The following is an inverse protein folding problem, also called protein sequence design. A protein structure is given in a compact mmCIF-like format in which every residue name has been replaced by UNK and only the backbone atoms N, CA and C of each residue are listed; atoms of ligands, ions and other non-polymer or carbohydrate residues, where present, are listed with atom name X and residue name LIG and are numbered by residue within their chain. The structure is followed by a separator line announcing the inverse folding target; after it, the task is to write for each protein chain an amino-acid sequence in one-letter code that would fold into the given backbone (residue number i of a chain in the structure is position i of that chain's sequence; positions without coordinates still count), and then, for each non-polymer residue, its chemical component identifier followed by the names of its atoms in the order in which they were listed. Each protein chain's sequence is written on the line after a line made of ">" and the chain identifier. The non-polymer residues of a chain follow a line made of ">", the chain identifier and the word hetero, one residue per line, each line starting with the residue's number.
data_IF_939403364403
#
_entry.id   IF_939403364403
#
_cell.length_a   1.000
_cell.length_b   1.000
_cell.length_c   1.000
_cell.angle_alpha   90.00
_cell.angle_beta   90.00
_cell.angle_gamma   90.00
#
_symmetry.space_group_name_H-M   'P 1'
#
loop_
_entity.id
_entity.type
_entity.pdbx_description
1 polymer ?
#
# COMPACT_ATOMS: atom_id res chain seq x y z
N UNK A 1 18.55 2.78 -17.78
CA UNK A 1 17.81 1.51 -17.21
C UNK A 1 17.13 0.92 -18.65
N UNK A 2 17.51 -0.32 -18.74
CA UNK A 2 16.71 -1.13 -19.90
C UNK A 2 14.96 -1.12 -19.72
N UNK A 3 14.05 -1.58 -20.08
CA UNK A 3 13.00 -2.17 -20.37
C UNK A 3 13.00 -3.19 -19.59
N UNK A 4 13.72 -4.33 -20.17
CA UNK A 4 13.83 -5.33 -19.30
C UNK A 4 14.39 -4.86 -17.44
N UNK A 5 15.14 -4.05 -17.18
CA UNK A 5 15.48 -4.00 -15.91
C UNK A 5 14.58 -3.76 -15.22
N UNK A 6 13.40 -2.74 -15.87
CA UNK A 6 12.55 -2.18 -14.97
C UNK A 6 11.63 -2.93 -14.97
N UNK A 7 11.35 -4.12 -15.65
CA UNK A 7 10.70 -5.33 -15.43
C UNK A 7 10.37 -5.82 -14.50
N UNK A 8 11.59 -5.93 -14.16
CA UNK A 8 12.44 -7.12 -13.46
C UNK A 8 12.43 -6.50 -12.08
N UNK A 9 12.85 -5.38 -11.91
CA UNK A 9 12.60 -4.51 -10.45
C UNK A 9 10.73 -4.47 -10.70
N UNK A 10 10.07 -4.41 -11.32
CA UNK A 10 8.77 -4.40 -10.61
C UNK A 10 8.52 -5.63 -10.60
N UNK A 11 8.78 -6.67 -11.20
CA UNK A 11 8.21 -8.12 -10.74
C UNK A 11 8.81 -8.33 -8.82
N UNK A 12 10.15 -8.04 -9.09
CA UNK A 12 10.97 -8.39 -7.67
C UNK A 12 10.03 -7.20 -6.41
N UNK A 13 9.44 -5.65 -6.92
CA UNK A 13 8.70 -5.13 -5.95
C UNK A 13 7.37 -5.56 -5.64
N UNK A 14 6.70 -6.60 -6.63
CA UNK A 14 5.67 -7.00 -6.01
C UNK A 14 5.49 -7.97 -5.28
N UNK A 15 6.65 -8.82 -5.62
CA UNK A 15 6.77 -9.92 -4.36
C UNK A 15 6.99 -9.80 -3.38
N UNK A 16 7.94 -8.13 -2.98
CA UNK A 16 7.97 -7.63 -1.45
C UNK A 16 7.39 -6.89 -1.04
N UNK A 17 6.40 -6.95 -1.87
CA UNK A 17 5.09 -6.07 -1.26
C UNK A 17 4.30 -6.91 -0.73
N UNK A 18 3.91 -8.37 -1.86
CA UNK A 18 3.71 -9.82 -1.05
C UNK A 18 3.60 -9.70 0.03
N UNK A 19 5.00 -10.45 0.13
CA UNK A 19 5.87 -10.93 1.59
C UNK A 19 5.29 -9.75 3.04
N UNK A 20 5.34 -8.68 2.31
CA UNK A 20 4.46 -7.64 3.38
C UNK A 20 3.62 -7.75 3.82
N UNK A 21 2.54 -8.50 2.98
CA UNK A 21 1.19 -8.48 2.83
C UNK A 21 0.98 -9.73 4.05
N UNK A 22 1.94 -10.56 3.83
CA UNK A 22 1.50 -11.70 4.32
C UNK A 22 2.90 -11.22 6.13
N UNK A 23 3.46 -10.48 6.28
CA UNK A 23 3.87 -10.01 7.44
C UNK A 23 2.92 -9.17 8.33
N UNK A 24 2.12 -8.47 7.29
CA UNK A 24 0.89 -8.03 8.02
C UNK A 24 -0.45 -8.92 8.49
N UNK A 25 -0.71 -9.75 7.48
CA UNK A 25 -1.39 -10.76 7.72
C UNK A 25 -1.29 -11.67 8.84
N UNK A 26 0.07 -12.09 9.01
CA UNK A 26 0.10 -12.89 10.34
C UNK A 26 0.44 -11.78 11.20
N UNK A 27 0.42 -10.75 11.61
CA UNK A 27 0.81 -9.95 12.98
C UNK A 27 -0.76 -9.44 13.09
N UNK A 28 -1.36 -9.29 12.15
CA UNK A 28 -3.28 -8.89 12.36
C UNK A 28 -3.19 -10.81 13.14
N UNK A 29 -3.53 -11.92 12.84
CA UNK A 29 -3.86 -13.00 13.27
C UNK A 29 -2.92 -13.15 14.76
N UNK A 30 -2.05 -12.36 14.95
CA UNK A 30 -1.40 -12.60 16.50
C UNK A 30 -2.64 -11.43 17.30
N UNK A 31 -2.52 -10.56 16.94
CA UNK A 31 -2.98 -9.39 17.47
C UNK A 31 -4.41 -9.92 17.81
N UNK A 32 -5.43 -10.36 16.77
CA UNK A 32 -6.67 -10.91 17.06
C UNK A 32 -6.52 -12.36 18.07
N UNK A 33 -5.76 -12.79 18.89
CA UNK A 33 -5.12 -13.68 19.55
C UNK A 33 -5.24 -12.79 20.86
N UNK A 34 -3.89 -12.13 20.85
CA UNK A 34 -4.26 -11.55 21.91
C UNK A 34 -5.80 -10.55 22.48
N UNK A 35 -6.54 -10.11 21.36
CA UNK A 35 -7.77 -9.48 21.69
C UNK A 35 -8.08 -10.39 22.41
N UNK A 36 -8.65 -11.54 22.38
CA UNK A 36 -8.90 -12.75 23.26
C UNK A 36 -9.14 -12.50 25.18
N UNK A 37 -7.57 -12.23 24.98
CA UNK A 37 -7.22 -11.79 26.45
C UNK A 37 -7.74 -10.81 27.44
N UNK A 38 -8.29 -9.67 26.45
CA UNK A 38 -8.93 -8.52 26.57
C UNK A 38 -10.07 -8.38 27.20
N UNK A 39 -10.86 -7.74 28.62
CA UNK A 39 -11.44 -7.57 28.85
C UNK A 39 -12.73 -7.14 27.89
N UNK A 40 -13.81 -7.69 27.61
CA UNK A 40 -15.31 -7.32 26.85
C UNK A 40 -15.38 -6.12 26.81
N UNK A 41 -15.36 -5.45 27.93
CA UNK A 41 -15.75 -3.72 27.60
C UNK A 41 -14.62 -2.84 26.87
N UNK A 42 -13.60 -3.52 26.64
CA UNK A 42 -12.40 -2.86 25.73
C UNK A 42 -12.18 -3.44 24.47
N UNK A 43 -12.75 -4.70 24.08
CA UNK A 43 -12.33 -5.34 23.50
C UNK A 43 -12.73 -4.74 21.79
N UNK A 44 -14.46 -3.89 22.02
CA UNK A 44 -14.84 -3.52 20.95
C UNK A 44 -13.80 -2.16 20.49
N UNK A 45 -12.78 -1.37 21.34
CA UNK A 45 -11.80 0.11 21.16
C UNK A 45 -11.01 -0.69 20.18
N UNK A 46 -10.33 -1.83 20.91
CA UNK A 46 -9.24 -2.86 20.06
C UNK A 46 -9.51 -3.21 18.53
N UNK A 47 -10.71 -3.88 18.41
CA UNK A 47 -11.19 -3.90 16.72
C UNK A 47 -11.42 -3.52 16.10
N UNK A 48 -12.17 -2.32 16.59
CA UNK A 48 -11.76 -0.87 15.37
C UNK A 48 -10.20 -0.83 15.02
N UNK A 49 -9.30 -0.69 15.79
CA UNK A 49 -7.76 -0.49 15.41
C UNK A 49 -7.72 -1.71 14.20
N UNK A 50 -8.16 -3.01 14.78
CA UNK A 50 -6.87 -4.29 13.87
C UNK A 50 -7.90 -3.89 12.90
N UNK A 51 -9.12 -3.20 12.60
CA UNK A 51 -9.38 -3.34 11.00
C UNK A 51 -8.52 -2.66 10.06
N UNK A 52 -7.58 -1.70 10.90
CA UNK A 52 -6.43 -0.92 10.35
C UNK A 52 -5.73 -2.29 9.38
N UNK A 53 -5.87 -2.96 9.85
CA UNK A 53 -4.75 -4.40 9.48
C UNK A 53 -5.52 -5.22 7.85
N UNK A 54 -6.60 -4.84 7.81
CA UNK A 54 -7.03 -5.69 6.76
C UNK A 54 -6.96 -3.99 5.63
N UNK A 55 -7.44 -2.72 6.49
CA UNK A 55 -6.78 -2.17 4.77
C UNK A 55 -5.84 -1.72 4.89
N UNK A 56 -4.63 -1.98 5.51
CA UNK A 56 -2.68 -2.09 5.11
C UNK A 56 -3.26 -3.18 4.04
N UNK A 57 -3.28 -4.73 4.27
CA UNK A 57 -3.23 -5.98 3.40
C UNK A 57 -3.92 -5.48 2.03
N UNK A 58 -5.32 -4.73 2.55
CA UNK A 58 -5.98 -5.04 0.46
C UNK A 58 -4.74 -3.08 0.07
N UNK A 59 -4.54 -2.83 0.70
CA UNK A 59 -3.64 -1.50 0.07
C UNK A 59 -2.61 -2.11 -0.61
N UNK A 60 -1.55 -2.53 0.18
CA UNK A 60 -0.52 -3.78 0.11
C UNK A 60 -0.53 -4.71 -1.30
N UNK A 61 -1.70 -5.27 -1.39
CA UNK A 61 -2.14 -6.49 -2.64
C UNK A 61 -2.41 -5.46 -3.58
N UNK A 62 -2.98 -4.58 -3.74
CA UNK A 62 -3.37 -3.50 -4.66
C UNK A 62 -2.26 -3.08 -5.91
N UNK A 63 -1.34 -2.57 -4.22
CA UNK A 63 -0.14 -2.27 -5.19
C UNK A 63 0.80 -3.52 -5.47
N UNK A 64 0.96 -4.82 -4.98
CA UNK A 64 1.50 -5.99 -5.73
C UNK A 64 1.46 -5.79 -7.01
N UNK A 65 -0.08 -6.11 -7.13
CA UNK A 65 -1.40 -6.39 -8.15
C UNK A 65 -0.76 -5.08 -9.46
N UNK A 66 -0.67 -4.02 -9.05
CA UNK A 66 -0.24 -3.00 -10.17
C UNK A 66 1.07 -3.17 -10.61
N UNK A 67 1.91 -3.42 -9.82
CA UNK A 67 3.39 -3.39 -10.21
C UNK A 67 3.52 -4.70 -10.60
N UNK A 68 2.83 -5.67 -10.89
CA UNK A 68 2.84 -7.33 -11.56
C UNK A 68 2.22 -6.50 -12.85
N UNK A 69 1.50 -5.87 -12.85
CA UNK A 69 0.82 -5.29 -14.14
C UNK A 69 1.53 -4.84 -15.01
N UNK A 70 2.56 -3.61 -14.38
CA UNK A 70 2.89 -3.45 -15.27
C UNK A 70 4.21 -4.15 -15.53
N UNK A 71 4.67 -4.71 -14.95
CA UNK A 71 5.98 -5.81 -15.49
C UNK A 71 5.56 -6.77 -16.35
N UNK A 72 4.11 -6.85 -16.54
CA UNK A 72 3.38 -7.49 -17.56
C UNK A 72 3.18 -6.87 -19.00
N UNK A 73 4.01 -5.48 -19.07
CA UNK A 73 3.12 -4.69 -20.22
C UNK A 73 1.60 -4.04 -20.05
N UNK A 74 1.32 -3.84 -19.20
CA UNK A 74 0.13 -2.81 -19.58
C UNK A 74 0.49 -2.05 -19.49
N UNK A 75 -0.50 -1.01 -20.19
CA UNK A 75 -0.41 0.16 -19.75
C UNK A 75 -0.94 1.18 -18.65
N UNK A 76 -0.40 2.11 -18.28
CA UNK A 76 -0.56 2.67 -16.79
C UNK A 76 -1.98 2.70 -16.59
N UNK A 77 -2.58 3.59 -17.24
CA UNK A 77 -3.89 3.56 -17.28
C UNK A 77 -4.48 2.64 -16.95
N UNK A 78 -3.97 1.76 -17.82
CA UNK A 78 -5.34 -0.29 -17.79
C UNK A 78 -4.80 -0.36 -16.69
N UNK A 79 -3.68 -0.64 -15.84
CA UNK A 79 -3.15 -1.09 -14.72
C UNK A 79 -3.75 -0.09 -13.67
N UNK A 80 -3.75 1.44 -13.69
CA UNK A 80 -4.61 1.77 -12.68
C UNK A 80 -5.99 1.83 -12.10
N UNK A 81 -6.85 1.63 -13.76
CA UNK A 81 -8.10 1.67 -13.74
C UNK A 81 -8.35 -0.04 -13.24
N UNK A 82 -7.98 -0.68 -12.86
CA UNK A 82 -7.68 -2.26 -12.58
C UNK A 82 -7.74 -2.36 -11.20
N UNK A 83 -7.22 -1.61 -10.37
CA UNK A 83 -7.16 -1.51 -9.17
C UNK A 83 -8.26 -1.61 -8.17
N UNK A 84 -8.42 -2.39 -7.03
CA UNK A 84 -9.93 -2.12 -6.69
C UNK A 84 -9.85 -1.60 -5.60
N UNK A 85 -9.41 -0.03 -5.46
CA UNK A 85 -9.49 0.59 -4.56
C UNK A 85 -9.61 2.21 -5.39
N UNK A 86 -10.47 2.48 -5.38
CA UNK A 86 -10.85 3.63 -6.27
C UNK A 86 -9.70 5.17 -6.01
N UNK A 87 -9.78 5.44 -4.61
CA UNK A 87 -8.79 6.19 -3.81
C UNK A 87 -7.63 6.13 -4.14
N UNK A 88 -7.28 5.33 -4.16
CA UNK A 88 -5.80 4.87 -4.22
C UNK A 88 -5.58 4.81 -6.24
N UNK A 89 -5.91 4.69 -6.50
CA UNK A 89 -6.22 4.71 -8.02
C UNK A 89 -6.01 6.31 -8.39
N UNK A 90 -6.42 6.98 -7.69
CA UNK A 90 -7.03 8.45 -8.00
C UNK A 90 -5.52 8.97 -8.02
N UNK A 91 -4.93 8.92 -6.51
CA UNK A 91 -3.80 9.42 -5.88
C UNK A 91 -2.42 8.95 -6.82
N UNK A 92 -2.35 7.94 -7.38
CA UNK A 92 -1.62 7.31 -8.17
C UNK A 92 -1.49 8.02 -9.56
N UNK A 93 -2.79 8.48 -9.86
CA UNK A 93 -2.65 8.74 -10.94
C UNK A 93 -2.56 10.02 -11.07
N UNK A 94 -2.48 10.76 -10.27
CA UNK A 94 -2.86 12.80 -9.96
C UNK A 94 -0.79 12.26 -9.93
N UNK A 95 -0.50 11.84 -8.98
CA UNK A 95 1.01 11.71 -8.78
C UNK A 95 1.61 10.96 -9.74
N UNK A 96 1.39 10.55 -11.13
CA UNK A 96 2.01 10.27 -11.71
C UNK A 96 1.71 11.12 -13.24
N UNK A 97 0.86 11.84 -13.04
CA UNK A 97 0.81 13.30 -14.29
C UNK A 97 1.18 13.94 -14.01
N UNK A 98 1.41 14.49 -12.46
CA UNK A 98 2.03 15.52 -12.30
C UNK A 98 3.65 15.37 -12.06
N UNK A 99 4.18 14.14 -12.14
CA UNK A 99 5.50 14.02 -12.91
C UNK A 99 6.37 15.43 -12.07
N UNK A 100 5.83 16.13 -11.25
CA UNK A 100 6.62 16.69 -11.19
C UNK A 100 7.77 17.16 -10.82
N UNK A 101 8.47 17.67 -11.27
CA UNK A 101 9.95 18.39 -10.64
C UNK A 101 9.38 20.06 -9.99
N UNK A 102 8.36 20.20 -9.97
CA UNK A 102 8.14 21.72 -8.53
C UNK A 102 8.02 21.39 -7.28
N UNK A 103 8.53 20.14 -6.72
CA UNK A 103 8.04 19.31 -5.15
C UNK A 103 8.69 20.12 -4.39
N UNK A 104 9.37 21.19 -4.64
CA UNK A 104 10.63 21.34 -3.39
C UNK A 104 9.66 22.13 -2.40
N UNK A 105 8.35 23.10 -2.58
CA UNK A 105 7.63 23.43 -1.54
C UNK A 105 6.41 22.14 -1.25
N UNK A 106 6.04 21.49 -2.27
CA UNK A 106 5.60 20.10 -2.00
C UNK A 106 6.28 19.16 -0.60
N UNK A 107 7.65 19.04 -0.71
CA UNK A 107 8.32 18.43 0.03
C UNK A 107 8.53 18.81 1.48
N UNK A 108 8.41 20.23 1.42
CA UNK A 108 8.71 20.30 2.73
C UNK A 108 7.00 20.37 3.38
N UNK A 109 6.48 20.02 3.01
CA UNK A 109 4.95 19.58 3.58
C UNK A 109 4.65 17.98 4.11
N UNK A 110 5.49 17.43 2.85
CA UNK A 110 5.28 15.97 2.84
C UNK A 110 6.45 15.15 4.40
N UNK A 111 7.49 16.25 4.53
CA UNK A 111 8.07 15.86 5.39
C UNK A 111 7.74 16.07 6.77
N UNK A 112 6.72 16.80 6.68
CA UNK A 112 5.74 17.33 8.32
C UNK A 112 4.82 16.00 8.66
N UNK A 113 4.49 15.85 7.00
CA UNK A 113 3.37 14.89 7.73
C UNK A 113 3.62 13.30 7.90
N UNK A 114 5.26 12.51 7.56
CA UNK A 114 6.17 12.02 7.64
C UNK A 114 5.77 11.79 9.20
N UNK A 115 6.76 13.29 10.08
CA UNK A 115 6.45 13.38 11.47
C UNK A 115 5.37 12.67 11.75
N UNK A 116 4.27 12.94 11.61
CA UNK A 116 3.05 12.44 12.19
C UNK A 116 2.73 10.99 12.52
N UNK A 117 4.12 10.36 11.52
CA UNK A 117 3.93 8.94 11.61
C UNK A 117 4.48 8.15 12.83
N UNK A 118 5.72 8.78 13.76
CA UNK A 118 5.89 8.77 14.37
C UNK A 118 5.42 8.66 16.06
#
# INVERSE_FOLDING_TARGET
>A
MSSTDTKSLLTAVSAELSDIRMGVDSTAVLVSELLGLVPSDQRLAYLTRIQAFDVLSQRIDALSGLAAALAGDQPIDSALAALPLAEMAERLRETSLRGSPNNGEASADDAGALILFD
#
